data_IF_205918349277
#
_entry.id   IF_205918349277
#
_cell.length_a   1.000
_cell.length_b   1.000
_cell.length_c   1.000
_cell.angle_alpha   90.00
_cell.angle_beta   90.00
_cell.angle_gamma   90.00
#
_symmetry.space_group_name_H-M   'P 1'
#
loop_
_entity.id
_entity.type
_entity.pdbx_description
1 polymer ?
#
# COMPACT_ATOMS: atom_id res chain seq x y z
N UNK A 1 0.66 -10.27 -4.12
CA UNK A 1 -0.30 -9.55 -4.61
C UNK A 1 -1.50 -10.83 -5.38
N UNK A 2 -2.79 -9.94 -5.22
CA UNK A 2 -3.56 -10.61 -5.92
C UNK A 2 -4.46 -10.42 -6.67
N UNK A 3 -5.59 -10.96 -7.68
CA UNK A 3 -6.25 -10.20 -8.56
C UNK A 3 -7.83 -10.02 -7.90
N UNK A 4 -7.86 -8.71 -8.51
CA UNK A 4 -9.21 -8.36 -8.16
C UNK A 4 -10.58 -9.29 -8.68
N UNK A 5 -11.51 -9.81 -8.03
CA UNK A 5 -12.83 -10.15 -9.26
C UNK A 5 -13.48 -9.68 -10.12
N UNK A 6 -13.66 -10.54 -11.00
CA UNK A 6 -14.30 -9.79 -12.83
C UNK A 6 -15.63 -9.07 -11.62
N UNK A 7 -16.57 -9.50 -10.96
CA UNK A 7 -17.29 -8.33 -10.71
C UNK A 7 -16.83 -7.26 -9.92
N UNK A 8 -15.67 -6.74 -9.34
CA UNK A 8 -15.65 -5.70 -8.54
C UNK A 8 -15.65 -4.82 -9.47
N UNK A 9 -16.30 -3.88 -8.18
CA UNK A 9 -16.79 -1.79 -9.23
C UNK A 9 -15.79 -1.25 -9.31
N UNK A 10 -14.35 -1.53 -8.77
CA UNK A 10 -13.28 -0.58 -9.49
C UNK A 10 -12.22 -1.93 -9.61
N UNK A 11 -11.25 -1.52 -10.62
CA UNK A 11 -10.35 -2.23 -11.31
C UNK A 11 -10.25 -4.00 -11.61
N UNK A 12 -11.51 -4.35 -12.13
CA UNK A 12 -12.53 -5.68 -12.07
C UNK A 12 -11.08 -6.68 -12.86
N UNK A 13 -10.69 -7.18 -12.48
CA UNK A 13 -9.73 -8.55 -13.15
C UNK A 13 -8.25 -8.16 -13.29
N UNK A 14 -8.13 -6.48 -12.61
CA UNK A 14 -6.40 -5.86 -12.01
C UNK A 14 -5.64 -7.14 -10.88
N UNK A 15 -4.58 -6.76 -11.43
CA UNK A 15 -3.65 -7.54 -9.93
C UNK A 15 -3.39 -6.08 -9.22
N UNK A 16 -3.91 -6.61 -7.64
CA UNK A 16 -3.72 -5.24 -7.02
C UNK A 16 -2.39 -5.86 -5.99
N UNK A 17 -1.87 -4.71 -4.92
CA UNK A 17 -1.77 -5.04 -3.68
C UNK A 17 -2.50 -5.06 -2.65
N UNK A 18 -2.53 -5.54 -1.72
CA UNK A 18 -3.70 -5.84 -0.45
C UNK A 18 -3.67 -4.05 0.14
N UNK A 19 -4.75 -4.34 -0.31
CA UNK A 19 -5.35 -2.46 0.46
C UNK A 19 -6.81 -2.36 -0.02
N UNK A 20 -7.24 -1.28 0.97
CA UNK A 20 -8.33 -0.58 0.93
C UNK A 20 -8.50 0.82 1.89
N UNK A 21 -9.87 1.50 2.04
CA UNK A 21 -9.94 2.31 2.78
C UNK A 21 -9.77 2.68 4.02
N UNK A 22 -9.70 3.64 4.59
CA UNK A 22 -9.23 3.73 5.82
C UNK A 22 -10.85 4.09 6.79
N UNK A 23 -10.98 3.20 7.77
CA UNK A 23 -12.55 2.81 8.31
C UNK A 23 -12.43 3.52 9.56
N UNK A 24 -13.48 4.13 10.45
CA UNK A 24 -13.97 5.05 11.60
C UNK A 24 -13.11 3.80 12.48
N UNK A 25 -13.15 2.73 12.19
CA UNK A 25 -12.50 1.99 13.43
C UNK A 25 -10.80 2.12 13.25
N UNK A 26 -10.56 2.52 12.24
CA UNK A 26 -8.82 2.53 12.22
C UNK A 26 -8.22 3.90 13.33
N UNK A 27 -8.91 4.81 13.56
CA UNK A 27 -8.70 5.92 14.55
C UNK A 27 -8.60 5.57 15.63
N UNK A 28 -9.29 4.28 16.27
CA UNK A 28 -9.56 3.79 17.25
C UNK A 28 -7.84 3.29 18.06
N UNK A 29 -6.84 2.89 17.39
CA UNK A 29 -5.08 1.89 17.82
C UNK A 29 -4.38 3.21 17.07
N UNK A 30 -4.23 4.16 18.44
CA UNK A 30 -3.37 5.21 18.79
C UNK A 30 -1.54 4.50 18.56
N UNK A 31 -1.39 3.36 18.76
CA UNK A 31 -0.50 2.89 19.69
C UNK A 31 0.15 1.89 18.04
N UNK A 32 0.40 2.66 17.16
CA UNK A 32 1.48 1.90 16.07
C UNK A 32 2.79 2.10 16.08
N UNK A 33 2.99 1.00 16.41
CA UNK A 33 4.38 0.18 16.75
C UNK A 33 5.10 0.10 15.47
N UNK A 34 6.68 -0.03 14.91
CA UNK A 34 7.34 -0.29 13.99
C UNK A 34 7.04 0.93 12.72
N UNK A 35 6.58 2.20 13.15
CA UNK A 35 6.57 3.34 11.99
C UNK A 35 7.77 4.22 12.58
N UNK A 36 8.62 4.50 12.14
CA UNK A 36 9.62 5.44 12.49
C UNK A 36 8.73 7.07 12.43
N UNK A 37 9.41 8.11 12.80
CA UNK A 37 9.46 9.31 13.23
C UNK A 37 9.07 10.08 12.10
N UNK A 38 10.34 9.89 10.96
CA UNK A 38 10.46 10.23 9.75
C UNK A 38 8.96 9.57 8.95
N UNK A 39 8.69 8.13 8.54
CA UNK A 39 7.62 8.18 8.24
C UNK A 39 6.20 8.55 8.40
N UNK A 40 6.07 8.86 10.27
CA UNK A 40 4.96 9.30 10.40
C UNK A 40 4.63 10.96 10.36
N UNK A 41 5.72 11.38 10.28
CA UNK A 41 5.89 12.86 9.64
C UNK A 41 5.60 13.29 8.10
N UNK A 42 5.93 12.34 7.20
CA UNK A 42 5.90 12.68 5.86
C UNK A 42 4.52 11.44 5.33
N UNK A 43 3.93 10.83 6.17
CA UNK A 43 2.60 10.24 6.41
C UNK A 43 1.58 11.47 6.59
N UNK A 44 2.03 12.47 7.33
CA UNK A 44 1.10 13.64 8.01
C UNK A 44 1.16 14.58 7.15
N UNK A 45 1.87 14.61 6.22
CA UNK A 45 2.15 15.79 5.15
C UNK A 45 0.99 15.46 3.93
N UNK A 46 -0.16 16.96 3.88
CA UNK A 46 -1.56 16.87 4.07
C UNK A 46 -2.44 15.94 4.62
N UNK A 47 -2.39 15.66 5.87
CA UNK A 47 -3.25 15.03 6.51
C UNK A 47 -2.96 15.26 7.70
N UNK A 48 -4.33 14.66 8.96
CA UNK A 48 -3.79 14.79 10.61
C UNK A 48 -2.78 13.79 11.26
N UNK A 49 -2.06 14.11 11.92
CA UNK A 49 -1.35 13.14 12.45
C UNK A 49 -2.38 11.92 13.25
N UNK A 50 -3.96 11.59 13.07
CA UNK A 50 -4.49 10.97 13.40
C UNK A 50 -4.58 9.99 12.18
N UNK A 51 -4.84 10.58 10.91
CA UNK A 51 -4.88 10.10 9.64
C UNK A 51 -3.92 9.15 9.25
N UNK A 52 -2.49 9.72 9.54
CA UNK A 52 -1.35 9.08 9.65
C UNK A 52 -1.16 7.97 10.37
N UNK A 53 -1.64 7.76 11.44
CA UNK A 53 -1.64 6.70 12.24
C UNK A 53 -3.03 5.78 12.04
N UNK A 54 -3.92 6.14 11.53
CA UNK A 54 -4.90 5.42 10.92
C UNK A 54 -4.87 4.70 9.19
N UNK A 55 -4.21 5.50 8.63
CA UNK A 55 -3.85 4.50 7.89
C UNK A 55 -2.78 3.37 7.62
N UNK A 56 -1.83 3.52 8.44
CA UNK A 56 -0.93 2.01 9.15
C UNK A 56 -2.09 1.45 9.62
N UNK A 57 -2.84 1.29 10.13
CA UNK A 57 -3.68 0.41 11.28
C UNK A 57 -3.99 0.09 9.87
N UNK A 58 -5.34 0.34 8.59
CA UNK A 58 -5.81 0.63 7.89
C UNK A 58 -5.18 -0.85 7.07
N UNK A 59 -3.87 -0.25 6.85
CA UNK A 59 -3.12 -0.94 6.29
C UNK A 59 -2.57 -2.66 6.39
N UNK A 60 -2.51 -2.94 7.65
CA UNK A 60 -2.13 -4.04 8.78
C UNK A 60 -3.45 -4.51 8.33
N UNK A 61 -4.88 -4.14 8.93
CA UNK A 61 -5.93 -4.97 8.80
C UNK A 61 -6.58 -5.56 7.32
N UNK A 62 -6.16 -4.55 6.28
CA UNK A 62 -6.77 -5.18 4.70
C UNK A 62 -5.38 -6.25 4.55
N UNK A 63 -4.30 -6.50 4.92
CA UNK A 63 -3.53 -7.33 4.83
C UNK A 63 -3.65 -8.61 5.74
N UNK A 64 -4.30 -8.68 6.75
CA UNK A 64 -5.06 -9.69 7.23
C UNK A 64 -6.65 -10.23 6.60
N UNK A 65 -7.05 -9.63 6.37
CA UNK A 65 -8.40 -9.36 5.25
C UNK A 65 -8.48 -10.03 3.91
N UNK A 66 -7.49 -9.43 3.13
CA UNK A 66 -7.23 -9.70 1.86
C UNK A 66 -6.29 -10.67 1.92
N UNK A 67 -5.79 -11.91 2.49
CA UNK A 67 -4.41 -12.36 2.88
C UNK A 67 -4.19 -13.30 3.65
N UNK A 68 -4.67 -13.18 4.41
CA UNK A 68 -4.36 -14.03 5.95
C UNK A 68 -3.17 -14.09 7.08
N UNK A 69 -2.79 -13.15 6.57
CA UNK A 69 -1.40 -12.74 7.02
C UNK A 69 -1.32 -11.72 7.55
N UNK A 70 -0.83 -11.30 8.90
CA UNK A 70 -0.38 -10.74 10.25
C UNK A 70 1.14 -10.21 10.28
N UNK A 71 1.13 -8.83 10.63
CA UNK A 71 2.64 -8.99 10.95
C UNK A 71 3.24 -8.43 12.06
N UNK A 72 4.03 -8.94 12.94
CA UNK A 72 4.03 -8.94 14.21
C UNK A 72 4.16 -7.09 14.42
N UNK A 73 3.39 -6.89 15.65
CA UNK A 73 2.93 -6.17 16.62
C UNK A 73 4.18 -4.74 16.18
N UNK A 74 5.28 -4.86 16.64
CA UNK A 74 6.50 -4.02 16.41
C UNK A 74 6.96 -4.20 15.30
N UNK A 75 6.57 -4.50 13.93
CA UNK A 75 7.38 -4.52 12.31
C UNK A 75 7.81 -3.41 11.96
N UNK A 76 8.44 -3.18 11.16
CA UNK A 76 9.12 -1.95 10.51
C UNK A 76 7.84 -1.76 8.91
N UNK A 77 7.27 -0.89 9.48
CA UNK A 77 6.50 -0.28 8.22
C UNK A 77 7.29 1.37 7.32
N UNK A 78 7.69 0.93 6.43
CA UNK A 78 7.89 2.14 5.41
C UNK A 78 7.03 2.43 4.75
N UNK A 79 6.60 4.09 4.79
CA UNK A 79 5.96 4.76 3.46
C UNK A 79 7.14 4.67 2.42
N UNK A 80 6.30 4.47 1.23
CA UNK A 80 6.84 4.21 -0.03
C UNK A 80 6.87 5.45 -0.96
N UNK A 81 5.22 4.88 -1.35
CA UNK A 81 4.83 5.97 -2.57
C UNK A 81 3.49 6.58 -2.18
N UNK A 82 3.28 7.69 -2.71
CA UNK A 82 1.58 8.75 -2.81
C UNK A 82 1.32 8.38 -3.80
N UNK A 83 0.09 8.39 -4.21
CA UNK A 83 -0.76 8.63 -5.36
C UNK A 83 -2.08 9.08 -5.34
N UNK A 84 -2.69 10.57 -5.76
CA UNK A 84 -3.65 11.35 -6.36
C UNK A 84 -4.62 10.58 -7.21
N UNK A 85 -5.72 9.88 -7.38
CA UNK A 85 -6.08 9.86 -8.71
C UNK A 85 -6.98 11.30 -9.19
N UNK A 86 -6.87 11.16 -10.53
CA UNK A 86 -7.19 12.27 -11.77
C UNK A 86 -8.43 12.68 -11.34
N UNK A 87 -8.71 14.49 -11.47
CA UNK A 87 -10.16 14.51 -11.35
C UNK A 87 -11.11 13.66 -11.98
N UNK A 88 -12.51 13.85 -12.35
CA UNK A 88 -13.18 13.30 -13.19
C UNK A 88 -13.50 11.64 -12.96
N UNK A 89 -12.72 10.83 -12.40
CA UNK A 89 -12.93 9.20 -12.18
C UNK A 89 -13.99 9.63 -11.29
N UNK A 90 -14.80 7.98 -11.46
CA UNK A 90 -15.79 7.60 -11.09
C UNK A 90 -15.77 7.73 -9.04
N UNK A 91 -14.28 7.15 -8.59
CA UNK A 91 -13.98 6.84 -7.40
C UNK A 91 -12.32 7.64 -7.71
N UNK A 92 -12.36 8.23 -6.35
CA UNK A 92 -11.26 9.06 -6.41
C UNK A 92 -10.50 8.75 -4.97
N UNK A 93 -8.85 8.24 -5.44
CA UNK A 93 -8.32 7.86 -3.91
C UNK A 93 -7.15 8.80 -3.81
N UNK A 94 -6.85 8.96 -2.06
CA UNK A 94 -5.66 9.48 -2.04
C UNK A 94 -4.46 8.72 -1.47
N UNK A 95 -3.84 7.36 -1.88
CA UNK A 95 -3.22 5.97 -1.79
C UNK A 95 -1.78 6.34 -1.43
N UNK A 96 -1.79 6.06 -0.25
CA UNK A 96 -0.20 5.78 0.86
C UNK A 96 0.40 4.04 0.44
N UNK A 97 1.18 3.59 -0.37
CA UNK A 97 1.77 2.50 -0.31
C UNK A 97 3.10 2.34 0.63
N UNK A 98 2.79 1.31 1.55
CA UNK A 98 3.38 1.09 2.46
C UNK A 98 4.02 -0.31 2.16
N UNK A 99 5.33 -0.59 3.44
CA UNK A 99 6.10 -1.55 2.70
C UNK A 99 6.40 -2.06 3.97
N UNK A 100 6.67 -3.50 4.05
CA UNK A 100 6.96 -4.36 5.44
C UNK A 100 7.95 -5.19 4.41
N UNK A 101 8.34 -5.91 5.71
CA UNK A 101 9.38 -7.83 5.22
C UNK A 101 8.53 -8.36 5.40
N UNK A 102 8.83 -9.48 4.60
CA UNK A 102 8.08 -10.61 4.36
C UNK A 102 8.64 -11.78 6.29
N UNK A 103 9.60 -11.27 6.71
CA UNK A 103 10.33 -12.15 7.61
C UNK A 103 9.72 -11.29 8.89
N UNK A 104 8.98 -10.66 8.72
CA UNK A 104 7.84 -9.83 9.69
C UNK A 104 6.87 -10.20 10.03
N UNK A 105 6.22 -11.42 9.05
CA UNK A 105 4.87 -11.83 8.97
C UNK A 105 4.80 -13.00 10.04
N UNK A 106 3.80 -13.22 10.51
CA UNK A 106 3.92 -14.40 12.05
C UNK A 106 3.44 -16.06 11.52
N UNK A 107 2.66 -15.92 10.20
CA UNK A 107 2.29 -16.91 9.40
C UNK A 107 3.46 -17.42 8.60
N UNK A 108 3.47 -19.05 7.96
CA UNK A 108 3.86 -19.13 6.53
C UNK A 108 3.50 -18.05 5.73
N UNK A 109 4.24 -17.66 4.70
CA UNK A 109 3.95 -16.81 3.86
C UNK A 109 3.11 -17.38 2.62
N UNK A 110 2.78 -19.02 2.51
CA UNK A 110 2.20 -19.39 1.48
C UNK A 110 1.16 -19.92 1.78
N UNK A 111 0.89 -20.02 3.38
CA UNK A 111 -0.45 -20.07 3.70
C UNK A 111 -1.70 -18.78 4.00
N UNK A 112 -2.38 -18.89 2.56
CA UNK A 112 -3.39 -17.78 2.30
C UNK A 112 -5.05 -18.13 2.59
N UNK A 113 -5.74 -19.29 3.24
CA UNK A 113 -6.34 -20.22 3.61
C UNK A 113 -7.21 -19.17 4.04
N UNK A 114 -6.97 -18.21 5.24
CA UNK A 114 -7.77 -17.04 5.95
C UNK A 114 -8.00 -16.39 5.48
N UNK A 115 -7.68 -15.85 3.49
CA UNK A 115 -7.55 -14.40 3.16
C UNK A 115 -9.70 -14.24 2.32
N UNK A 116 -9.89 -13.38 2.86
CA UNK A 116 -11.30 -13.41 3.15
C UNK A 116 -11.19 -13.28 0.62
N UNK A 117 -12.46 -13.59 0.09
CA UNK A 117 -13.05 -14.22 -0.96
C UNK A 117 -12.74 -12.28 -1.96
N UNK A 118 -12.37 -11.33 -1.55
CA UNK A 118 -11.94 -9.87 -2.06
C UNK A 118 -10.90 -10.22 -3.29
N UNK A 119 -10.07 -10.73 -2.90
CA UNK A 119 -8.86 -11.05 -3.96
C UNK A 119 -8.44 -12.70 -4.11
N UNK A 120 -8.53 -12.76 -5.43
CA UNK A 120 -7.79 -14.31 -5.72
C UNK A 120 -6.80 -14.41 -6.34
N UNK A 121 -6.34 -15.37 -6.93
CA UNK A 121 -5.02 -15.68 -6.98
C UNK A 121 -4.16 -15.10 -6.36
N UNK A 122 -3.33 -15.10 -4.96
CA UNK A 122 -2.69 -14.37 -4.23
C UNK A 122 -1.17 -15.60 -4.16
N UNK A 123 -0.45 -14.38 -4.24
CA UNK A 123 0.80 -15.10 -4.87
C UNK A 123 1.79 -14.16 -4.54
N UNK A 124 3.13 -14.90 -3.90
CA UNK A 124 3.97 -14.00 -4.02
C UNK A 124 5.08 -13.90 -5.44
N UNK A 125 5.12 -12.75 -6.20
CA UNK A 125 5.96 -12.65 -7.46
C UNK A 125 7.13 -11.68 -7.19
N UNK A 126 7.90 -12.24 -8.02
CA UNK A 126 9.13 -11.46 -8.61
C UNK A 126 8.93 -9.54 -8.97
N UNK A 127 9.62 -9.04 -8.74
CA UNK A 127 9.34 -7.53 -9.69
C UNK A 127 9.44 -7.52 -10.87
N UNK A 128 9.99 -8.39 -11.69
CA UNK A 128 10.40 -8.56 -13.12
C UNK A 128 8.49 -9.58 -13.50
N UNK A 129 8.34 -9.92 -13.22
CA UNK A 129 7.09 -10.82 -13.35
C UNK A 129 5.72 -10.51 -13.10
N UNK A 130 6.12 -9.39 -12.05
CA UNK A 130 5.28 -8.36 -11.67
C UNK A 130 4.42 -7.59 -12.80
N UNK A 131 5.58 -6.98 -13.43
CA UNK A 131 5.57 -5.77 -14.22
C UNK A 131 4.76 -6.55 -15.92
N UNK A 132 4.34 -7.77 -15.94
CA UNK A 132 4.10 -8.92 -16.93
C UNK A 132 2.53 -8.62 -16.71
N UNK A 133 2.14 -8.64 -15.22
CA UNK A 133 0.80 -8.51 -14.64
C UNK A 133 -0.33 -7.60 -15.56
N UNK A 134 -1.65 -7.71 -15.18
CA UNK A 134 -2.35 -6.37 -15.95
C UNK A 134 -2.66 -5.67 -14.99
N UNK A 135 -1.55 -4.64 -14.49
CA UNK A 135 -1.76 -4.14 -13.77
C UNK A 135 -2.22 -2.36 -14.05
N UNK A 136 -3.04 -1.90 -12.47
CA UNK A 136 -3.57 -0.26 -12.70
C UNK A 136 -2.25 0.44 -12.49
N UNK A 137 -2.23 1.29 -13.36
CA UNK A 137 -0.91 2.28 -13.74
C UNK A 137 -0.21 2.72 -12.42
N UNK A 138 -0.93 3.17 -11.53
CA UNK A 138 -0.27 3.72 -10.00
C UNK A 138 0.56 2.60 -9.69
N UNK A 139 0.06 1.17 -9.86
CA UNK A 139 0.89 0.19 -9.64
C UNK A 139 2.66 -0.44 -10.19
N UNK A 140 2.11 0.69 -11.57
CA UNK A 140 3.35 0.15 -12.37
C UNK A 140 4.41 1.11 -11.53
N UNK A 141 3.88 2.34 -11.30
CA UNK A 141 5.07 3.28 -10.82
C UNK A 141 5.63 3.16 -9.43
N UNK A 142 4.67 2.48 -8.50
CA UNK A 142 5.48 2.00 -7.57
C UNK A 142 6.38 0.75 -8.00
N UNK A 143 5.94 0.04 -8.72
CA UNK A 143 6.98 -1.25 -8.79
C UNK A 143 8.28 -0.70 -9.32
N UNK A 144 7.92 0.21 -10.67
CA UNK A 144 9.11 1.05 -10.83
C UNK A 144 10.16 1.86 -10.27
N UNK A 145 9.27 2.31 -8.73
CA UNK A 145 10.16 2.63 -7.56
C UNK A 145 10.80 1.56 -6.94
N UNK A 146 10.50 0.25 -6.36
CA UNK A 146 10.81 -0.62 -5.82
C UNK A 146 12.26 -1.41 -6.73
N UNK A 147 12.44 -0.81 -7.59
CA UNK A 147 13.81 -1.32 -8.52
C UNK A 147 14.72 -0.48 -8.04
N UNK A 148 14.32 0.71 -8.14
CA UNK A 148 15.68 1.21 -7.33
C UNK A 148 16.62 1.07 -6.24
N UNK A 149 17.92 0.56 -6.29
CA UNK A 149 18.57 0.37 -5.32
C UNK A 149 18.49 0.81 -3.65
N UNK A 150 17.98 2.33 -3.87
CA UNK A 150 18.08 2.96 -2.58
C UNK A 150 16.63 2.52 -2.09
N UNK A 151 15.85 1.76 -2.77
CA UNK A 151 14.22 1.49 -1.56
C UNK A 151 15.27 0.06 -0.88
N UNK A 152 16.00 -0.62 -1.50
CA UNK A 152 16.88 -2.10 -0.56
C UNK A 152 17.54 -0.93 0.03
N UNK A 153 17.88 -0.33 0.58
CA UNK A 153 19.15 0.12 1.70
C UNK A 153 18.71 0.86 2.89
N UNK A 154 17.68 1.48 3.15
CA UNK A 154 17.16 1.69 4.20
C UNK A 154 15.92 2.73 3.79
N UNK A 155 15.45 3.29 4.97
CA UNK A 155 14.40 4.45 4.83
C UNK A 155 14.59 5.39 3.52
N UNK A 156 13.79 5.85 2.57
CA UNK A 156 14.02 6.54 1.59
C UNK A 156 14.48 7.46 2.06
N UNK A 157 15.40 8.57 1.07
CA UNK A 157 15.81 9.93 1.58
C UNK A 157 13.87 10.71 1.31
N UNK A 158 13.44 10.38 0.82
CA UNK A 158 11.86 11.20 0.27
C UNK A 158 11.05 10.38 -0.07
N UNK A 159 10.05 10.00 -0.68
CA UNK A 159 8.84 9.42 -0.85
C UNK A 159 8.11 10.00 -2.03
N UNK A 160 8.35 9.36 -3.41
CA UNK A 160 7.36 9.75 -4.49
C UNK A 160 6.04 9.83 -4.61
N UNK A 161 5.97 11.15 -4.97
CA UNK A 161 4.44 11.49 -5.34
C UNK A 161 3.55 11.95 -6.32
N UNK A 162 3.01 10.84 -6.95
CA UNK A 162 1.92 11.17 -8.23
C UNK A 162 0.89 11.90 -7.51
N UNK A 163 1.28 13.01 -8.00
CA UNK A 163 -0.09 13.62 -7.52
C UNK A 163 -0.78 14.10 -9.37
N UNK A 164 -1.76 13.81 -9.07
CA UNK A 164 -2.98 14.19 -10.42
C UNK A 164 -4.42 15.01 -10.16
N UNK A 165 -4.30 15.60 -8.99
CA UNK A 165 -5.50 16.92 -8.43
C UNK A 165 -5.51 17.64 -9.74
N UNK A 166 -4.43 17.60 -10.86
CA UNK A 166 -5.01 18.72 -11.88
C UNK A 166 -5.04 18.09 -12.93
N UNK A 167 -4.94 19.07 -13.86
CA UNK A 167 -5.28 18.32 -15.73
C UNK A 167 -4.13 17.01 -15.83
N UNK A 168 -2.79 17.69 -14.93
CA UNK A 168 -1.41 16.94 -15.95
C UNK A 168 -1.09 16.09 -14.62
N UNK A 169 -0.44 14.61 -14.52
CA UNK A 169 -0.40 14.41 -13.35
C UNK A 169 1.14 14.30 -13.80
N UNK A 170 1.68 14.75 -12.17
CA UNK A 170 3.08 15.05 -11.88
C UNK A 170 4.03 14.56 -10.67
N UNK A 171 5.35 13.96 -11.20
CA UNK A 171 5.97 13.37 -9.65
C UNK A 171 6.63 14.10 -9.36
N UNK A 172 6.35 14.14 -7.76
CA UNK A 172 7.07 15.21 -6.81
C UNK A 172 7.83 14.31 -5.96
N UNK A 173 8.41 15.22 -4.87
CA UNK A 173 8.60 14.08 -3.62
C UNK A 173 8.28 14.52 -2.27
N UNK A 174 7.78 13.64 -1.18
CA UNK A 174 7.59 14.27 -0.13
C UNK A 174 8.88 13.82 0.92
N UNK A 175 9.79 14.93 1.47
CA UNK A 175 10.72 15.48 2.02
C UNK A 175 10.29 15.07 3.71
#
# INVERSE_FOLDING_TARGET
MGQRGQSAAFMPGKFVFPGGAVDPQDFNDTAVLGLSETCRARLAVEASPALASAIVVAGRRELVEETGLTLRPDAPVRFMFRAVTPPKRSRRFDARFLMCQAQDVVEDLDDFSRAEDELSYLQWVTLPDALSLDLPFVTHLVLAELQEPKMMSGPPSDVPFYDHRGAVGLITSIR
#
